data_IF_273239961553
#
_entry.id   IF_273239961553
#
_cell.length_a   1.000
_cell.length_b   1.000
_cell.length_c   1.000
_cell.angle_alpha   90.00
_cell.angle_beta   90.00
_cell.angle_gamma   90.00
#
_symmetry.space_group_name_H-M   'P 1'
#
loop_
_entity.id
_entity.type
_entity.pdbx_description
1 polymer ?
#
# COMPACT_ATOMS: atom_id res chain seq x y z
N UNK A 1 29.88 11.00 -8.84
CA UNK A 1 28.26 10.87 -8.29
C UNK A 1 28.78 10.76 -6.78
N UNK A 2 27.19 11.29 -6.32
CA UNK A 2 27.10 11.56 -4.83
C UNK A 2 26.29 10.28 -4.68
N UNK A 3 26.58 9.38 -4.29
CA UNK A 3 25.52 8.29 -4.56
C UNK A 3 24.82 7.52 -2.83
N UNK A 4 23.91 7.23 -2.87
CA UNK A 4 22.97 6.80 -1.56
C UNK A 4 23.86 5.54 -1.24
N UNK A 5 24.73 5.20 -0.18
CA UNK A 5 24.96 3.89 -0.51
C UNK A 5 24.57 3.05 0.64
N UNK A 6 24.27 2.08 0.97
CA UNK A 6 23.97 1.33 2.09
C UNK A 6 25.30 0.04 2.36
N UNK A 7 25.60 0.43 3.81
CA UNK A 7 26.51 -0.54 4.49
C UNK A 7 26.11 -1.93 4.34
N UNK A 8 26.96 -2.80 4.52
CA UNK A 8 26.73 -4.38 4.42
C UNK A 8 25.87 -4.31 6.08
N UNK A 9 26.56 -3.84 6.91
CA UNK A 9 25.96 -3.94 8.67
C UNK A 9 24.70 -3.54 8.53
N UNK A 10 24.13 -2.74 7.54
CA UNK A 10 22.75 -2.34 7.42
C UNK A 10 21.94 -3.26 7.02
N UNK A 11 22.33 -4.23 5.59
CA UNK A 11 21.26 -4.42 4.81
C UNK A 11 21.41 -6.37 5.78
N UNK A 12 22.04 -6.14 6.49
CA UNK A 12 21.86 -7.53 7.56
C UNK A 12 20.71 -7.42 8.41
N UNK A 13 21.06 -5.85 9.19
CA UNK A 13 19.46 -5.71 10.11
C UNK A 13 18.76 -5.52 8.84
N UNK A 14 18.11 -5.24 7.76
CA UNK A 14 17.14 -5.20 6.93
C UNK A 14 16.67 -6.43 6.84
N UNK A 15 17.53 -7.70 6.58
CA UNK A 15 17.41 -8.74 6.12
C UNK A 15 16.79 -9.64 7.75
N UNK A 16 16.66 -8.92 8.72
CA UNK A 16 16.49 -9.53 10.03
C UNK A 16 14.74 -9.05 10.08
N UNK A 17 14.29 -7.80 9.83
CA UNK A 17 13.15 -7.12 9.83
C UNK A 17 12.85 -7.98 8.78
N UNK A 18 12.96 -7.87 7.24
CA UNK A 18 12.06 -8.50 6.51
C UNK A 18 11.16 -9.98 6.80
N UNK A 19 12.23 -10.68 7.65
CA UNK A 19 12.08 -12.12 8.19
C UNK A 19 11.05 -12.28 8.87
N UNK A 20 10.61 -11.24 10.22
CA UNK A 20 10.04 -10.97 11.04
C UNK A 20 8.56 -10.03 10.94
N UNK A 21 8.79 -9.07 10.18
CA UNK A 21 8.09 -8.16 9.74
C UNK A 21 7.75 -7.30 10.61
N UNK A 22 7.27 -5.77 10.40
CA UNK A 22 7.49 -4.82 11.17
C UNK A 22 8.18 -3.37 10.69
N UNK A 23 8.28 -2.41 11.37
CA UNK A 23 9.21 -1.28 11.59
C UNK A 23 10.26 -1.24 11.37
N UNK A 24 11.21 -0.30 11.05
CA UNK A 24 12.78 0.12 11.36
C UNK A 24 13.17 1.45 10.72
N UNK A 25 13.88 1.97 11.46
CA UNK A 25 14.37 3.01 10.44
C UNK A 25 15.97 2.44 10.30
N UNK A 26 16.29 2.78 8.38
CA UNK A 26 17.45 2.77 8.18
C UNK A 26 17.95 3.82 7.33
N UNK A 27 19.29 4.49 8.06
CA UNK A 27 19.70 5.44 7.65
C UNK A 27 20.58 5.08 6.30
N UNK A 28 20.61 6.19 5.17
CA UNK A 28 21.42 5.71 4.11
C UNK A 28 22.13 7.37 3.89
N UNK A 29 23.35 6.44 3.73
CA UNK A 29 24.42 7.68 3.44
C UNK A 29 25.11 8.10 2.06
N UNK A 30 25.17 9.77 2.15
CA UNK A 30 25.74 10.08 1.12
C UNK A 30 27.37 10.90 1.57
N UNK A 31 28.61 11.33 1.22
CA UNK A 31 29.18 11.59 1.58
C UNK A 31 29.60 12.91 2.60
N UNK A 32 28.48 13.39 2.30
CA UNK A 32 28.28 15.09 3.08
C UNK A 32 26.76 14.63 3.68
N UNK A 33 26.15 13.52 4.19
CA UNK A 33 25.16 13.70 5.01
C UNK A 33 24.08 12.13 5.33
N UNK A 34 23.70 11.70 6.30
CA UNK A 34 22.55 11.17 6.43
C UNK A 34 21.69 10.98 6.28
N UNK A 35 20.52 10.63 6.00
CA UNK A 35 19.09 11.09 5.49
C UNK A 35 17.87 9.01 6.01
N UNK A 36 17.55 9.04 7.19
CA UNK A 36 16.63 8.39 7.47
C UNK A 36 16.08 7.67 6.76
N UNK A 37 15.76 6.54 6.12
CA UNK A 37 14.83 5.87 5.72
C UNK A 37 13.56 5.30 6.93
N UNK A 38 12.62 5.40 6.84
CA UNK A 38 11.28 5.05 7.83
C UNK A 38 10.91 3.87 6.64
N UNK A 39 11.15 2.16 7.17
CA UNK A 39 10.79 0.64 6.96
C UNK A 39 9.49 0.58 7.92
N UNK A 40 8.51 0.11 6.65
CA UNK A 40 7.22 -0.76 7.46
C UNK A 40 6.86 -1.67 6.69
N UNK A 41 7.45 -2.67 7.09
CA UNK A 41 7.29 -4.69 6.44
C UNK A 41 6.37 -4.90 7.05
N UNK A 42 5.10 -5.42 6.03
CA UNK A 42 4.00 -6.66 5.93
C UNK A 42 4.26 -7.69 5.33
N UNK A 43 4.35 -8.76 6.76
CA UNK A 43 4.89 -10.27 5.78
C UNK A 43 3.40 -10.86 5.62
N UNK A 44 3.30 -11.61 4.47
CA UNK A 44 2.00 -12.46 4.05
C UNK A 44 2.78 -13.90 4.06
N UNK A 45 2.31 -14.98 3.62
CA UNK A 45 2.23 -16.47 3.67
C UNK A 45 3.41 -16.60 2.30
N UNK A 46 3.10 -15.57 1.18
CA UNK A 46 4.10 -15.63 0.04
C UNK A 46 5.17 -14.80 -0.20
N UNK A 47 4.79 -13.06 0.14
CA UNK A 47 5.34 -12.52 -0.09
C UNK A 47 5.68 -11.25 1.30
N UNK A 48 6.64 -10.75 0.81
CA UNK A 48 6.89 -9.36 1.77
C UNK A 48 6.72 -8.34 0.99
N UNK A 49 5.40 -7.23 1.72
CA UNK A 49 5.70 -5.99 1.21
C UNK A 49 6.15 -4.91 2.17
N UNK A 50 7.44 -4.45 1.87
CA UNK A 50 7.98 -3.24 2.26
C UNK A 50 7.53 -2.04 1.46
N UNK A 51 7.10 -1.21 2.38
CA UNK A 51 7.22 0.27 2.10
C UNK A 51 8.11 1.33 2.85
N UNK A 52 8.49 2.03 2.19
CA UNK A 52 9.99 2.86 2.57
C UNK A 52 9.43 4.32 2.16
N UNK A 53 9.58 5.48 3.35
CA UNK A 53 9.44 6.41 3.38
C UNK A 53 10.93 7.23 4.09
N UNK A 54 11.25 8.10 2.23
CA UNK A 54 12.59 8.88 2.42
C UNK A 54 12.22 10.34 2.34
N UNK A 55 11.97 10.75 3.40
CA UNK A 55 11.93 12.17 3.71
C UNK A 55 10.65 12.66 2.83
N UNK A 56 10.28 13.20 1.80
CA UNK A 56 9.37 13.86 1.02
C UNK A 56 8.37 12.56 0.09
N UNK A 57 9.45 11.58 -0.19
CA UNK A 57 9.10 11.01 -1.26
C UNK A 57 8.81 9.37 -0.51
N UNK A 58 7.61 8.54 -1.10
CA UNK A 58 7.24 7.15 -0.12
C UNK A 58 7.64 6.31 -1.51
N UNK A 59 7.50 5.06 -1.25
CA UNK A 59 7.82 4.00 -2.20
C UNK A 59 7.57 2.46 -1.24
N UNK A 60 7.80 1.36 -2.04
CA UNK A 60 7.28 0.15 -1.29
C UNK A 60 7.49 -1.27 -2.35
N UNK A 61 8.53 -1.91 -2.16
CA UNK A 61 8.30 -2.91 -2.92
C UNK A 61 7.69 -4.29 -2.50
N UNK A 62 7.05 -5.07 -3.51
CA UNK A 62 6.84 -6.25 -3.15
C UNK A 62 8.17 -7.42 -3.43
N UNK A 63 8.41 -8.28 -2.35
CA UNK A 63 9.01 -9.12 -2.64
C UNK A 63 8.89 -10.44 -1.84
N UNK A 64 9.45 -11.73 -3.07
CA UNK A 64 9.07 -13.16 -2.99
C UNK A 64 9.58 -13.81 -1.63
N UNK A 65 8.93 -14.13 -0.43
CA UNK A 65 9.67 -14.71 0.42
C UNK A 65 10.74 -16.06 0.28
N UNK A 66 10.44 -16.86 -0.70
CA UNK A 66 11.42 -18.16 -1.24
C UNK A 66 12.55 -17.50 -2.16
N UNK A 67 12.62 -16.11 -2.61
CA UNK A 67 13.39 -15.69 -3.37
C UNK A 67 14.63 -15.18 -2.65
N UNK A 68 15.68 -16.00 -3.35
CA UNK A 68 17.37 -15.76 -2.27
C UNK A 68 17.96 -14.47 -2.89
N UNK A 69 17.12 -13.95 -4.17
CA UNK A 69 17.72 -12.15 -4.55
C UNK A 69 17.32 -11.35 -3.70
N UNK A 70 15.44 -11.58 -3.06
CA UNK A 70 15.13 -10.56 -2.38
C UNK A 70 15.56 -9.23 -1.62
N UNK A 71 16.83 -9.88 -0.88
CA UNK A 71 17.78 -8.99 -0.21
C UNK A 71 18.28 -7.83 -1.30
N UNK A 72 19.10 -8.36 -2.55
CA UNK A 72 19.83 -7.79 -3.60
C UNK A 72 18.89 -6.38 -3.65
N UNK A 73 17.55 -7.20 -4.33
CA UNK A 73 16.54 -6.30 -5.13
C UNK A 73 15.95 -5.26 -3.81
N UNK A 74 15.62 -5.38 -2.45
CA UNK A 74 15.57 -4.62 -1.60
C UNK A 74 16.79 -3.31 -1.42
N UNK A 75 17.75 -3.98 -1.26
CA UNK A 75 19.20 -2.99 -1.37
C UNK A 75 19.17 -1.88 -2.37
N UNK A 76 18.96 -2.14 -3.78
CA UNK A 76 18.87 -2.19 -4.55
C UNK A 76 18.03 -0.74 -4.84
N UNK A 77 16.49 -1.14 -4.31
CA UNK A 77 15.42 -0.17 -4.34
C UNK A 77 15.48 0.71 -3.73
N UNK A 78 15.91 0.76 -2.41
CA UNK A 78 16.16 1.64 -1.75
C UNK A 78 17.66 2.54 -1.92
N UNK A 79 18.50 1.82 -2.26
CA UNK A 79 19.76 3.27 -3.48
C UNK A 79 18.74 3.80 -4.62
N UNK A 80 18.29 3.08 -5.80
CA UNK A 80 17.47 4.02 -6.34
C UNK A 80 16.32 4.83 -6.20
N UNK A 81 15.53 4.43 -4.87
CA UNK A 81 14.45 5.28 -4.12
C UNK A 81 15.33 6.70 -3.67
N UNK A 82 16.72 6.42 -2.82
CA UNK A 82 17.12 7.61 -2.14
C UNK A 82 17.97 8.33 -3.18
N UNK A 83 18.54 7.69 -4.55
CA UNK A 83 19.02 8.43 -5.16
C UNK A 83 18.25 9.21 -6.54
N UNK A 84 17.13 8.42 -6.54
CA UNK A 84 15.48 9.82 -6.79
C UNK A 84 15.57 8.98 -8.90
N UNK A 85 16.21 7.44 -8.48
CA UNK A 85 15.72 6.56 -9.76
C UNK A 85 14.92 5.46 -9.79
N UNK A 86 13.78 6.00 -9.65
CA UNK A 86 12.23 5.14 -9.81
C UNK A 86 11.93 4.45 -10.57
N UNK A 87 13.11 3.69 -11.11
CA UNK A 87 12.18 2.68 -12.41
C UNK A 87 12.09 1.17 -11.93
N UNK A 88 12.50 0.88 -10.48
CA UNK A 88 12.51 -1.07 -10.08
C UNK A 88 11.42 -1.59 -9.08
N UNK A 89 10.64 -0.65 -8.50
CA UNK A 89 9.65 -0.87 -7.77
C UNK A 89 8.96 -0.03 -6.67
N UNK A 90 8.33 1.27 -7.27
CA UNK A 90 7.15 1.72 -6.33
C UNK A 90 6.28 0.73 -6.08
N UNK A 91 5.50 1.38 -4.91
CA UNK A 91 4.13 1.05 -4.74
C UNK A 91 3.54 2.42 -6.18
N UNK A 92 3.12 1.85 -6.95
CA UNK A 92 2.33 2.41 -8.01
C UNK A 92 1.69 3.48 -7.06
N UNK A 93 1.62 4.44 -7.58
CA UNK A 93 0.66 5.73 -6.83
C UNK A 93 -0.78 5.19 -6.77
N UNK A 94 -1.09 4.26 -7.66
CA UNK A 94 -2.12 3.53 -7.60
C UNK A 94 -2.46 2.75 -6.22
N UNK A 95 -1.46 1.97 -5.74
CA UNK A 95 -1.41 1.09 -4.42
C UNK A 95 -1.53 1.75 -3.03
N UNK A 96 -0.35 2.99 -3.14
CA UNK A 96 -1.14 3.67 -2.25
C UNK A 96 -2.42 4.86 -1.99
N UNK A 97 -2.91 4.87 -3.37
CA UNK A 97 -4.05 5.54 -3.68
C UNK A 97 -5.13 4.45 -3.13
N UNK A 98 -5.17 3.48 -3.45
CA UNK A 98 -5.92 2.10 -2.75
C UNK A 98 -5.82 1.88 -1.46
N UNK A 99 -4.82 2.19 -0.84
CA UNK A 99 -4.75 1.78 0.88
C UNK A 99 -5.36 3.21 1.39
N UNK A 100 -5.22 4.55 1.35
CA UNK A 100 -5.78 5.29 1.77
C UNK A 100 -7.54 5.48 1.30
N UNK A 101 -7.70 5.03 0.39
CA UNK A 101 -9.05 4.72 -0.27
C UNK A 101 -9.95 3.21 0.51
N UNK A 102 -9.24 2.30 0.80
CA UNK A 102 -9.70 1.36 1.67
C UNK A 102 -10.41 2.14 3.35
N UNK A 103 -8.79 2.34 3.56
CA UNK A 103 -8.82 3.38 5.27
C UNK A 103 -9.96 4.50 5.81
N UNK A 104 -10.19 4.63 4.61
CA UNK A 104 -11.71 6.01 3.98
C UNK A 104 -12.99 5.32 3.70
N UNK A 105 -12.67 4.36 3.05
CA UNK A 105 -13.94 3.73 3.34
C UNK A 105 -14.55 2.64 4.88
N UNK A 106 -13.47 2.26 5.22
CA UNK A 106 -13.81 1.08 6.66
C UNK A 106 -14.31 2.28 7.09
N UNK A 107 -13.98 3.37 7.68
CA UNK A 107 -14.25 4.23 8.33
C UNK A 107 -15.41 4.63 7.96
N UNK A 108 -16.55 4.27 6.92
CA UNK A 108 -18.07 4.47 6.62
C UNK A 108 -19.27 3.27 6.56
N UNK A 109 -18.32 2.15 6.93
CA UNK A 109 -18.89 0.67 6.97
C UNK A 109 -19.47 0.56 8.50
N UNK A 110 -20.80 -0.31 8.48
CA UNK A 110 -20.98 -1.38 9.55
C UNK A 110 -20.07 -2.19 10.14
N UNK A 111 -20.32 -2.70 11.08
CA UNK A 111 -19.40 -3.42 11.69
C UNK A 111 -19.71 -4.78 11.09
N UNK A 112 -20.48 -5.19 10.60
CA UNK A 112 -21.15 -6.78 9.73
C UNK A 112 -20.52 -6.39 8.02
N UNK A 113 -20.06 -5.44 7.64
CA UNK A 113 -19.38 -5.15 6.17
C UNK A 113 -18.16 -5.01 6.19
N UNK A 114 -17.52 -5.04 4.94
CA UNK A 114 -15.89 -5.60 3.95
C UNK A 114 -15.98 -5.13 3.20
N UNK A 115 -14.99 -3.91 2.78
CA UNK A 115 -14.87 -3.41 1.32
C UNK A 115 -13.36 -4.37 1.01
N UNK A 116 -13.29 -4.28 -0.30
CA UNK A 116 -12.47 -4.54 -0.81
C UNK A 116 -12.03 -3.67 -2.03
N UNK A 117 -10.62 -3.10 -2.48
CA UNK A 117 -10.29 -1.87 -3.46
C UNK A 117 -9.53 -2.86 -4.39
N UNK A 118 -10.14 -2.90 -5.84
CA UNK A 118 -9.03 -3.72 -6.59
C UNK A 118 -9.05 -2.50 -8.01
N UNK A 119 -7.93 -2.62 -8.64
CA UNK A 119 -7.62 -1.74 -9.67
C UNK A 119 -8.46 -2.09 -10.96
N UNK A 120 -8.55 -1.08 -11.89
CA UNK A 120 -9.67 -1.65 -13.25
C UNK A 120 -8.64 -0.81 -14.47
N UNK A 121 -8.88 -1.39 -15.26
CA UNK A 121 -8.56 -0.97 -16.85
C UNK A 121 -8.74 0.10 -17.00
N UNK A 122 -9.85 0.64 -16.89
CA UNK A 122 -10.06 2.46 -16.90
C UNK A 122 -9.71 3.14 -16.40
N UNK A 123 -8.88 4.07 -16.97
CA UNK A 123 -7.94 4.94 -16.44
C UNK A 123 -8.50 6.47 -15.56
N UNK A 124 -9.82 6.80 -16.62
CA UNK A 124 -10.86 7.42 -15.89
C UNK A 124 -11.27 7.42 -14.08
N UNK A 125 -11.21 6.01 -13.75
CA UNK A 125 -11.70 5.20 -12.74
C UNK A 125 -10.87 4.28 -12.56
N UNK A 126 -9.68 4.20 -12.09
CA UNK A 126 -8.65 3.30 -11.82
C UNK A 126 -8.76 2.38 -10.69
N UNK A 127 -9.86 2.61 -10.07
CA UNK A 127 -10.15 1.86 -8.59
C UNK A 127 -11.53 1.61 -8.67
N UNK A 128 -11.72 0.59 -8.00
CA UNK A 128 -13.07 -0.24 -7.86
C UNK A 128 -13.26 -0.98 -6.55
N UNK A 129 -14.42 -0.26 -6.04
CA UNK A 129 -14.68 -1.03 -4.53
C UNK A 129 -15.89 -1.25 -4.55
N UNK A 130 -15.94 -2.61 -3.81
CA UNK A 130 -16.59 -3.87 -3.41
C UNK A 130 -16.96 -4.05 -1.81
N UNK A 131 -18.33 -3.74 -1.81
CA UNK A 131 -18.41 -3.88 -0.21
C UNK A 131 -19.81 -5.13 -0.34
N UNK A 132 -19.71 -5.86 0.79
CA UNK A 132 -19.88 -6.94 1.28
C UNK A 132 -20.46 -7.05 2.70
N UNK A 133 -21.53 -7.87 2.40
CA UNK A 133 -22.27 -7.80 4.10
C UNK A 133 -21.75 -9.40 4.55
N UNK A 134 -21.97 -9.31 5.97
CA UNK A 134 -21.53 -10.88 6.91
C UNK A 134 -21.99 -11.91 5.86
N UNK A 135 -22.88 -11.74 5.71
CA UNK A 135 -23.48 -13.33 4.49
C UNK A 135 -22.38 -13.13 3.07
N UNK A 136 -21.86 -12.25 2.72
CA UNK A 136 -21.43 -11.79 1.17
C UNK A 136 -22.10 -11.75 0.23
N UNK A 137 -23.10 -10.98 0.64
CA UNK A 137 -23.84 -10.65 -0.72
C UNK A 137 -23.60 -9.06 -0.87
N UNK A 138 -23.24 -8.59 -2.05
CA UNK A 138 -22.92 -7.09 -2.64
C UNK A 138 -24.09 -5.89 -1.81
N UNK A 139 -23.46 -5.22 -1.13
CA UNK A 139 -23.74 -4.28 -0.85
C UNK A 139 -23.80 -2.98 -1.42
N UNK A 140 -22.26 -2.92 -2.08
CA UNK A 140 -22.18 -1.58 -3.09
C UNK A 140 -20.93 -2.03 -3.79
N UNK A 141 -21.08 -1.97 -5.35
CA UNK A 141 -19.90 -1.81 -6.05
C UNK A 141 -19.63 -0.24 -7.15
N UNK A 142 -18.99 0.32 -6.88
CA UNK A 142 -18.68 1.26 -7.58
C UNK A 142 -16.90 1.65 -7.95
N UNK A 143 -17.12 2.60 -8.90
CA UNK A 143 -15.55 2.68 -9.47
C UNK A 143 -15.18 4.23 -9.28
N UNK A 144 -14.25 4.61 -8.85
CA UNK A 144 -13.91 5.59 -8.90
C UNK A 144 -12.01 6.26 -8.88
N UNK A 145 -12.18 7.76 -8.77
CA UNK A 145 -10.90 8.01 -8.94
C UNK A 145 -9.67 8.36 -8.02
N UNK A 146 -10.62 8.57 -6.84
CA UNK A 146 -9.64 9.48 -5.72
C UNK A 146 -10.54 8.82 -4.65
N UNK A 147 -10.55 8.53 -3.35
CA UNK A 147 -10.43 7.94 -1.47
C UNK A 147 -12.10 9.01 -2.22
N UNK A 148 -12.02 10.33 -1.72
CA UNK A 148 -13.25 10.97 -1.71
C UNK A 148 -14.19 10.75 -2.34
N UNK A 149 -14.39 10.56 -3.35
CA UNK A 149 -15.16 9.43 -4.55
C UNK A 149 -15.80 8.34 -4.30
N UNK A 150 -14.76 7.71 -3.85
CA UNK A 150 -15.05 6.19 -3.99
C UNK A 150 -16.17 6.20 -2.29
N UNK A 151 -15.67 7.01 -1.22
CA UNK A 151 -16.13 7.06 -0.24
C UNK A 151 -17.96 7.58 0.03
N UNK A 152 -18.23 8.77 -0.96
CA UNK A 152 -18.85 9.35 -1.50
C UNK A 152 -20.33 8.21 -2.17
N UNK A 153 -19.88 7.47 -2.48
CA UNK A 153 -20.22 6.66 -4.12
C UNK A 153 -21.14 5.37 -3.11
N UNK A 154 -19.66 4.90 -2.27
CA UNK A 154 -20.26 4.01 -1.00
C UNK A 154 -21.32 4.55 -0.25
N UNK A 155 -21.13 5.50 0.08
CA UNK A 155 -22.03 5.99 1.17
C UNK A 155 -23.69 5.81 0.57
N UNK A 156 -24.18 6.38 -0.63
CA UNK A 156 -24.73 6.58 -1.45
C UNK A 156 -25.38 5.44 -1.42
N UNK A 157 -24.68 4.47 -2.20
CA UNK A 157 -25.47 3.21 -2.43
C UNK A 157 -26.07 2.32 -1.25
N UNK A 158 -25.18 2.60 0.06
CA UNK A 158 -25.61 2.13 1.37
C UNK A 158 -26.91 2.60 1.83
N UNK A 159 -26.78 4.12 1.79
CA UNK A 159 -27.98 4.77 1.95
C UNK A 159 -29.24 4.08 1.32
N UNK A 160 -29.29 4.40 -0.03
CA UNK A 160 -30.44 3.72 -0.80
C UNK A 160 -30.82 2.28 -0.86
N UNK A 161 -29.86 1.63 -0.64
CA UNK A 161 -29.85 0.06 -0.08
C UNK A 161 -31.18 -0.28 1.51
N UNK A 162 -30.93 0.51 2.48
CA UNK A 162 -31.43 1.21 3.45
C UNK A 162 -33.17 1.78 3.29
N UNK A 163 -32.55 2.50 2.66
CA UNK A 163 -33.97 3.02 1.93
C UNK A 163 -35.11 2.15 1.45
N UNK A 164 -34.60 1.64 0.47
CA UNK A 164 -35.57 0.67 -0.10
C UNK A 164 -36.06 -0.47 0.66
N UNK A 165 -35.04 -0.99 1.60
CA UNK A 165 -35.56 -2.09 2.30
C UNK A 165 -36.57 -1.51 3.95
N UNK A 166 -37.08 -0.71 3.81
CA UNK A 166 -37.99 0.08 4.43
C UNK A 166 -39.33 0.53 3.48
N UNK A 167 -39.65 -0.21 2.50
CA UNK A 167 -40.76 0.17 1.84
C UNK A 167 -41.48 -1.45 1.65
N UNK A 168 -41.15 -2.35 2.54
CA UNK A 168 -41.68 -3.23 2.35
C UNK A 168 -41.80 -3.88 4.15
N UNK A 169 -42.56 -3.68 5.03
CA UNK A 169 -42.89 -3.46 6.03
C UNK A 169 -44.27 -3.62 6.61
#
# INVERSE_FOLDING_TARGET
MNEYTLSLKRVMLLQQVLEHGGTTICPLHRPETAVDAHIKIENDHRTHHVAVTFGPITGSITLHRGDASKYMALRDYLQDLANGRTDSGQPTYQAIAMREALESVNEVLEDNQVAYINPTEDPERPFRVIVLDNLGDICASTKGHCKDQLVEAVRQQLRLIKEGTREHA
#
